data_IF_101885351125
#
_entry.id   IF_101885351125
#
_cell.length_a   1.000
_cell.length_b   1.000
_cell.length_c   1.000
_cell.angle_alpha   90.00
_cell.angle_beta   90.00
_cell.angle_gamma   90.00
#
_symmetry.space_group_name_H-M   'P 1'
#
loop_
_entity.id
_entity.type
_entity.pdbx_description
1 polymer ?
#
# COMPACT_ATOMS: atom_id res chain seq x y z
N UNK A 1 -25.56 -4.90 41.96
CA UNK A 1 -26.19 -4.76 40.58
C UNK A 1 -27.36 -5.18 40.94
N UNK A 2 -28.11 -3.85 39.99
CA UNK A 2 -29.36 -3.73 40.22
C UNK A 2 -30.04 -4.67 39.25
N UNK A 3 -31.11 -5.12 39.45
CA UNK A 3 -31.89 -6.45 38.70
C UNK A 3 -32.12 -5.90 37.11
N UNK A 4 -31.45 -6.52 36.28
CA UNK A 4 -31.29 -6.15 34.79
C UNK A 4 -33.06 -5.74 34.35
N UNK A 5 -33.35 -4.24 33.87
CA UNK A 5 -35.03 -3.99 33.52
C UNK A 5 -35.83 -5.26 32.71
N UNK A 6 -36.94 -5.37 33.21
CA UNK A 6 -38.24 -6.25 33.19
C UNK A 6 -38.48 -5.88 31.53
N UNK A 7 -38.10 -6.17 30.33
CA UNK A 7 -38.66 -5.68 28.95
C UNK A 7 -40.27 -5.93 28.96
N UNK A 8 -41.19 -5.60 28.47
CA UNK A 8 -42.58 -5.95 28.24
C UNK A 8 -42.93 -7.16 27.31
N UNK A 9 -43.94 -7.45 26.87
CA UNK A 9 -44.08 -8.38 25.60
C UNK A 9 -43.84 -8.14 24.67
N UNK A 10 -44.06 -6.72 24.16
CA UNK A 10 -43.73 -5.69 23.10
C UNK A 10 -42.42 -5.48 23.02
N UNK A 11 -41.34 -5.15 24.21
CA UNK A 11 -40.02 -5.12 23.99
C UNK A 11 -39.52 -6.18 23.62
N UNK A 12 -39.77 -7.39 24.55
CA UNK A 12 -39.18 -8.43 24.29
C UNK A 12 -39.13 -8.91 22.42
N UNK A 13 -40.68 -8.78 22.12
CA UNK A 13 -40.72 -8.86 20.55
C UNK A 13 -40.10 -8.43 19.61
N UNK A 14 -39.54 -7.00 20.00
CA UNK A 14 -39.15 -5.78 19.04
C UNK A 14 -37.70 -6.84 19.10
N UNK A 15 -37.42 -6.64 20.25
CA UNK A 15 -36.10 -7.06 20.77
C UNK A 15 -35.29 -8.26 19.59
N UNK A 16 -36.51 -9.59 19.70
CA UNK A 16 -36.50 -10.85 18.76
C UNK A 16 -36.05 -10.08 17.95
N UNK A 17 -37.17 -9.62 17.05
CA UNK A 17 -37.08 -8.98 15.50
C UNK A 17 -35.71 -8.45 14.78
N UNK A 18 -35.28 -7.92 15.57
CA UNK A 18 -34.22 -7.11 15.59
C UNK A 18 -32.98 -8.16 15.72
N UNK A 19 -32.72 -8.48 16.36
CA UNK A 19 -31.98 -10.08 16.27
C UNK A 19 -31.63 -10.75 15.36
N UNK A 20 -33.37 -11.12 15.05
CA UNK A 20 -33.46 -12.10 13.72
C UNK A 20 -32.63 -11.29 12.51
N UNK A 21 -33.07 -10.04 12.15
CA UNK A 21 -32.88 -9.36 11.40
C UNK A 21 -31.15 -9.01 11.17
N UNK A 22 -30.34 -8.81 12.49
CA UNK A 22 -29.03 -8.25 12.97
C UNK A 22 -28.91 -10.09 12.37
N UNK A 23 -28.61 -11.09 12.37
CA UNK A 23 -28.76 -11.85 12.33
C UNK A 23 -28.25 -12.90 10.50
N UNK A 24 -29.75 -12.13 10.04
CA UNK A 24 -29.79 -12.06 8.80
C UNK A 24 -29.29 -11.43 7.63
N UNK A 25 -28.88 -10.38 8.47
CA UNK A 25 -27.76 -9.29 8.03
C UNK A 25 -26.28 -10.03 7.86
N UNK A 26 -26.47 -9.89 8.74
CA UNK A 26 -24.55 -11.05 9.17
C UNK A 26 -24.77 -12.57 8.28
N UNK A 27 -25.80 -13.13 7.99
CA UNK A 27 -25.21 -14.13 7.12
C UNK A 27 -25.60 -13.82 5.79
N UNK A 28 -26.30 -12.75 5.27
CA UNK A 28 -25.60 -12.68 4.25
C UNK A 28 -24.39 -11.75 3.80
N UNK A 29 -23.79 -10.75 4.16
CA UNK A 29 -22.52 -10.44 4.56
C UNK A 29 -21.28 -11.72 4.04
N UNK A 30 -21.67 -12.46 5.03
CA UNK A 30 -20.50 -13.84 5.29
C UNK A 30 -20.93 -14.90 4.00
N UNK A 31 -21.99 -14.90 3.52
CA UNK A 31 -22.44 -15.24 2.11
C UNK A 31 -21.49 -14.60 0.34
N UNK A 32 -22.01 -13.48 0.77
CA UNK A 32 -20.81 -12.56 -0.14
C UNK A 32 -19.54 -12.32 0.29
N UNK A 33 -18.82 -12.64 1.19
CA UNK A 33 -17.28 -12.73 2.00
C UNK A 33 -17.11 -14.05 1.18
N UNK A 34 -17.56 -15.25 1.55
CA UNK A 34 -17.70 -16.41 1.24
C UNK A 34 -17.53 -16.67 -0.33
N UNK A 35 -18.46 -16.21 -1.08
CA UNK A 35 -18.22 -15.85 -3.01
C UNK A 35 -17.22 -15.05 -3.62
N UNK A 36 -16.87 -14.61 -2.80
CA UNK A 36 -15.39 -13.81 -2.88
C UNK A 36 -16.26 -12.16 -3.38
N UNK A 37 -17.46 -11.98 -3.28
CA UNK A 37 -18.04 -10.48 -3.52
C UNK A 37 -17.43 -9.56 -3.01
N UNK A 38 -17.37 -9.73 -1.49
CA UNK A 38 -17.02 -8.55 -0.90
C UNK A 38 -14.89 -8.81 0.01
N UNK A 39 -14.50 -8.13 -0.08
CA UNK A 39 -13.08 -8.50 0.85
C UNK A 39 -13.18 -8.08 2.10
N UNK A 40 -11.92 -7.80 2.52
CA UNK A 40 -12.19 -7.49 4.01
C UNK A 40 -12.03 -6.41 4.39
N UNK A 41 -11.74 -5.14 3.15
CA UNK A 41 -12.25 -3.80 2.95
C UNK A 41 -13.49 -3.64 3.33
N UNK A 42 -14.18 -4.14 2.35
CA UNK A 42 -15.44 -3.75 1.53
C UNK A 42 -16.36 -4.22 3.22
N UNK A 43 -16.63 -5.15 4.12
CA UNK A 43 -16.74 -5.49 5.18
C UNK A 43 -16.43 -4.73 6.37
N UNK A 44 -14.88 -3.43 6.66
CA UNK A 44 -14.63 -2.93 7.51
C UNK A 44 -15.21 -1.47 7.05
N UNK A 45 -15.44 -1.34 5.88
CA UNK A 45 -16.13 -0.37 5.50
C UNK A 45 -17.64 0.15 6.06
N UNK A 46 -17.91 -1.29 5.69
CA UNK A 46 -19.85 -1.22 6.06
C UNK A 46 -19.76 -1.38 7.54
N UNK A 47 -19.13 -1.81 7.98
CA UNK A 47 -19.29 -1.71 9.71
C UNK A 47 -19.00 -0.09 9.82
N UNK A 48 -18.92 0.77 9.34
CA UNK A 48 -18.92 2.33 9.76
C UNK A 48 -20.37 2.58 9.70
N UNK A 49 -20.95 1.82 9.09
CA UNK A 49 -22.41 2.43 8.79
C UNK A 49 -23.53 1.56 9.51
N UNK A 50 -23.09 0.00 9.32
CA UNK A 50 -24.09 -0.79 9.63
C UNK A 50 -23.73 -1.78 10.76
N UNK A 51 -24.62 -1.59 11.93
CA UNK A 51 -24.51 -1.98 13.50
C UNK A 51 -24.64 -3.21 13.44
N UNK A 52 -24.93 -4.31 12.44
CA UNK A 52 -25.12 -5.85 12.40
C UNK A 52 -23.61 -6.48 12.44
N UNK A 53 -23.11 -5.58 10.92
CA UNK A 53 -22.21 -5.86 10.46
C UNK A 53 -21.01 -5.45 11.74
N UNK A 54 -21.00 -4.28 11.91
CA UNK A 54 -20.36 -3.67 13.15
C UNK A 54 -19.81 -4.41 14.46
N UNK A 55 -21.13 -5.48 14.90
CA UNK A 55 -21.34 -5.89 15.94
C UNK A 55 -20.94 -7.59 15.83
N UNK A 56 -20.37 -8.15 14.29
CA UNK A 56 -20.16 -9.45 14.00
C UNK A 56 -18.45 -9.43 15.06
N UNK A 57 -18.42 -11.21 15.13
CA UNK A 57 -17.64 -11.53 15.36
C UNK A 57 -16.52 -11.24 14.75
N UNK A 58 -15.27 -10.76 14.51
CA UNK A 58 -14.46 -11.07 13.73
C UNK A 58 -13.71 -12.31 13.02
N UNK A 59 -13.84 -13.15 14.57
CA UNK A 59 -13.61 -14.57 14.49
C UNK A 59 -15.05 -15.40 13.30
N UNK A 60 -16.14 -14.77 13.26
CA UNK A 60 -16.88 -15.33 12.17
C UNK A 60 -16.67 -14.84 11.12
N UNK A 61 -16.29 -13.55 10.72
CA UNK A 61 -16.03 -13.01 9.53
C UNK A 61 -14.68 -13.76 8.85
N UNK A 62 -13.77 -14.06 9.76
CA UNK A 62 -12.59 -14.56 8.67
C UNK A 62 -13.05 -15.96 8.62
N UNK A 63 -13.86 -16.76 9.24
CA UNK A 63 -14.25 -18.24 9.11
C UNK A 63 -15.16 -18.03 7.66
N UNK A 64 -15.69 -17.13 7.13
CA UNK A 64 -16.35 -16.91 6.03
C UNK A 64 -15.51 -16.67 4.75
N UNK A 65 -14.49 -16.29 5.01
CA UNK A 65 -13.10 -16.16 3.51
C UNK A 65 -12.84 -17.76 3.18
N UNK A 66 -13.04 -17.93 2.13
CA UNK A 66 -12.42 -18.97 1.34
C UNK A 66 -10.94 -19.40 1.98
N UNK A 67 -10.79 -20.60 1.85
CA UNK A 67 -9.64 -20.90 2.42
C UNK A 67 -9.14 -20.62 3.84
N UNK A 68 -10.16 -20.26 4.85
CA UNK A 68 -9.76 -19.43 5.98
C UNK A 68 -10.77 -20.86 6.70
N UNK A 69 -10.43 -22.11 7.12
CA UNK A 69 -11.33 -23.10 8.37
C UNK A 69 -10.86 -21.95 9.70
N UNK A 70 -11.43 -22.86 10.90
CA UNK A 70 -11.42 -22.98 11.88
C UNK A 70 -10.09 -22.54 12.56
N UNK A 71 -9.28 -23.37 12.17
CA UNK A 71 -7.84 -23.29 12.74
C UNK A 71 -7.19 -22.63 12.27
N UNK A 72 -7.10 -21.83 10.92
CA UNK A 72 -6.63 -20.67 10.24
C UNK A 72 -7.10 -19.46 11.08
N UNK A 73 -8.49 -19.08 11.19
CA UNK A 73 -8.81 -17.96 11.88
C UNK A 73 -8.48 -17.60 13.04
N UNK A 74 -8.19 -18.75 14.07
CA UNK A 74 -7.88 -19.18 15.28
C UNK A 74 -6.45 -18.42 15.43
N UNK A 75 -5.08 -19.27 14.82
CA UNK A 75 -3.88 -18.48 14.38
C UNK A 75 -3.63 -17.30 14.10
N UNK A 76 -4.70 -16.79 13.14
CA UNK A 76 -4.30 -15.41 12.88
C UNK A 76 -4.83 -14.45 13.78
N UNK A 77 -6.11 -14.89 14.08
CA UNK A 77 -6.49 -13.92 15.83
C UNK A 77 -5.14 -14.22 16.48
N UNK A 78 -4.74 -15.18 17.62
CA UNK A 78 -3.61 -15.00 18.02
C UNK A 78 -2.17 -14.03 17.63
N UNK A 79 -2.17 -14.40 16.25
CA UNK A 79 -0.63 -13.27 15.91
C UNK A 79 -0.88 -12.21 15.85
N UNK A 80 -2.50 -11.78 15.51
CA UNK A 80 -2.27 -10.48 15.25
C UNK A 80 -3.10 -9.87 16.98
N UNK A 81 -2.96 -10.45 17.90
CA UNK A 81 -3.44 -10.46 19.13
C UNK A 81 -5.05 -9.92 19.58
N UNK A 82 -5.70 -10.68 18.33
CA UNK A 82 -7.01 -10.52 18.24
C UNK A 82 -7.79 -11.20 18.88
N UNK A 83 -8.62 -10.66 20.61
CA UNK A 83 -9.38 -11.70 21.45
C UNK A 83 -10.57 -12.53 20.34
N UNK A 84 -10.57 -13.76 21.07
CA UNK A 84 -11.95 -14.24 20.37
C UNK A 84 -13.56 -14.19 20.60
N UNK A 85 -13.19 -12.92 21.01
CA UNK A 85 -15.00 -12.18 21.70
C UNK A 85 -14.48 -11.16 21.22
N UNK A 86 -13.42 -10.57 20.03
CA UNK A 86 -13.44 -9.35 19.58
C UNK A 86 -14.79 -9.31 18.45
N UNK A 87 -15.13 -7.93 18.55
CA UNK A 87 -16.22 -7.57 17.56
C UNK A 87 -15.36 -6.49 16.27
N UNK A 88 -15.93 -7.08 15.48
CA UNK A 88 -15.33 -5.59 14.12
C UNK A 88 -15.07 -4.33 14.09
N UNK A 89 -16.01 -3.57 15.11
CA UNK A 89 -15.97 -2.42 15.64
C UNK A 89 -14.81 -1.87 16.66
N UNK A 90 -14.44 -3.32 17.19
CA UNK A 90 -13.49 -3.26 18.42
C UNK A 90 -12.05 -3.28 18.30
N UNK A 91 -12.02 -3.73 16.38
CA UNK A 91 -10.32 -3.72 16.02
C UNK A 91 -9.68 -2.07 16.12
N UNK A 92 -8.40 -2.42 16.81
CA UNK A 92 -7.50 -1.21 16.48
C UNK A 92 -7.29 -1.08 15.10
N UNK A 93 -6.51 -0.03 15.19
CA UNK A 93 -5.72 0.43 13.90
C UNK A 93 -4.87 -0.15 13.01
N UNK A 94 -3.85 -0.92 13.83
CA UNK A 94 -2.81 -1.92 13.90
C UNK A 94 -3.33 -3.07 13.30
N UNK A 95 -4.54 -3.76 14.11
CA UNK A 95 -5.04 -4.50 13.44
C UNK A 95 -5.90 -4.77 12.57
N UNK A 96 -6.30 -3.79 12.00
CA UNK A 96 -7.21 -3.62 10.80
C UNK A 96 -6.48 -3.79 9.69
N UNK A 97 -5.17 -2.65 9.42
CA UNK A 97 -3.50 -2.83 8.99
C UNK A 97 -3.46 -4.54 8.19
N UNK A 98 -3.26 -5.10 9.54
CA UNK A 98 -2.45 -6.86 9.58
C UNK A 98 -3.61 -7.47 8.98
N UNK A 99 -4.88 -7.10 9.15
CA UNK A 99 -5.90 -7.97 8.72
C UNK A 99 -5.83 -7.60 7.05
N UNK A 100 -5.71 -6.44 6.77
CA UNK A 100 -5.50 -5.92 5.24
C UNK A 100 -4.18 -6.86 4.38
N UNK A 101 -3.60 -6.74 5.62
CA UNK A 101 -2.22 -7.31 4.58
C UNK A 101 -2.48 -8.57 4.71
N UNK A 102 -2.78 -9.11 5.66
CA UNK A 102 -2.80 -11.10 5.54
C UNK A 102 -4.36 -11.12 4.31
N UNK A 103 -5.48 -10.89 4.14
CA UNK A 103 -6.16 -11.26 3.24
C UNK A 103 -5.67 -10.54 1.85
N UNK A 104 -4.98 -9.49 1.63
CA UNK A 104 -3.78 -9.04 0.38
C UNK A 104 -3.39 -10.61 0.11
N UNK A 105 -2.67 -11.24 0.78
CA UNK A 105 -1.85 -12.46 1.20
C UNK A 105 -2.63 -13.99 0.31
N UNK A 106 -3.80 -13.74 0.76
CA UNK A 106 -4.95 -15.15 0.12
C UNK A 106 -6.01 -15.17 0.00
N UNK A 107 -6.22 -15.53 -0.82
CA UNK A 107 -7.37 -16.10 -1.22
C UNK A 107 -8.57 -15.28 -2.32
N UNK A 108 -8.06 -16.30 -4.28
CA UNK A 108 -9.54 -16.36 -4.82
C UNK A 108 -10.24 -15.13 -5.20
N UNK A 109 -9.87 -14.06 -5.25
CA UNK A 109 -10.43 -12.44 -5.79
C UNK A 109 -9.51 -12.73 -6.83
N UNK A 110 -9.84 -11.80 -7.56
CA UNK A 110 -8.46 -11.18 -8.55
C UNK A 110 -7.30 -11.17 -8.06
N UNK A 111 -6.07 -11.88 -8.15
CA UNK A 111 -4.90 -11.80 -7.48
C UNK A 111 -4.46 -10.07 -7.65
N UNK A 112 -4.37 -9.55 -6.26
CA UNK A 112 -4.17 -8.48 -6.00
C UNK A 112 -2.75 -8.29 -6.74
N UNK A 113 -2.51 -6.73 -7.64
CA UNK A 113 -1.65 -6.82 -8.39
C UNK A 113 -0.26 -7.07 -7.28
N UNK A 114 1.01 -6.58 -8.57
CA UNK A 114 1.92 -6.78 -7.73
C UNK A 114 2.59 -5.27 -7.52
N UNK A 115 3.17 -4.98 -6.26
CA UNK A 115 4.24 -3.70 -5.91
C UNK A 115 5.58 -3.61 -6.18
N UNK A 116 5.88 -3.56 -6.97
CA UNK A 116 7.31 -2.89 -7.77
C UNK A 116 7.97 -1.84 -7.24
N UNK A 117 8.79 -1.59 -6.99
CA UNK A 117 9.58 -0.23 -6.20
C UNK A 117 10.54 -0.35 -7.08
N UNK A 118 11.10 0.69 -7.91
CA UNK A 118 11.85 0.56 -9.21
C UNK A 118 12.97 2.17 -7.93
N UNK A 119 14.16 1.54 -8.37
CA UNK A 119 15.28 3.03 -7.10
C UNK A 119 16.54 2.44 -7.77
N UNK A 120 17.77 3.17 -8.00
CA UNK A 120 18.41 3.45 -8.97
C UNK A 120 19.44 4.75 -8.56
N UNK A 121 20.63 4.93 -8.96
CA UNK A 121 21.00 5.82 -8.60
C UNK A 121 20.46 7.15 -9.36
N UNK A 122 20.78 8.71 -9.05
CA UNK A 122 20.31 9.60 -9.98
C UNK A 122 20.59 9.27 -11.27
N UNK A 123 19.80 10.17 -11.84
CA UNK A 123 20.17 9.98 -13.67
C UNK A 123 20.43 8.97 -14.59
N UNK A 124 20.09 7.72 -13.41
CA UNK A 124 19.93 6.47 -14.15
C UNK A 124 18.93 6.15 -15.45
N UNK A 125 17.65 6.99 -15.26
CA UNK A 125 16.72 6.75 -16.00
C UNK A 125 15.24 6.56 -15.59
N UNK A 126 15.29 6.50 -14.28
CA UNK A 126 13.94 5.83 -13.41
C UNK A 126 12.96 6.91 -14.28
N UNK A 127 12.48 7.98 -14.09
CA UNK A 127 11.48 8.52 -14.70
C UNK A 127 11.18 8.01 -16.21
N UNK A 128 11.80 8.01 -16.99
CA UNK A 128 11.55 7.30 -18.17
C UNK A 128 11.01 5.98 -17.87
N UNK A 129 11.51 5.25 -17.71
CA UNK A 129 11.00 3.93 -17.58
C UNK A 129 9.23 3.86 -17.19
N UNK A 130 9.49 4.92 -15.97
CA UNK A 130 7.86 4.69 -14.84
C UNK A 130 7.76 5.76 -16.01
N UNK A 131 7.60 6.82 -16.97
CA UNK A 131 6.79 7.35 -18.00
C UNK A 131 5.69 6.18 -18.99
N UNK A 132 6.66 5.11 -19.46
CA UNK A 132 6.69 4.17 -20.81
C UNK A 132 5.91 3.35 -19.96
N UNK A 133 6.01 2.62 -18.32
CA UNK A 133 4.65 2.01 -18.05
C UNK A 133 3.91 2.28 -17.32
N UNK A 134 3.81 3.68 -17.23
CA UNK A 134 2.25 4.61 -17.40
C UNK A 134 1.72 4.54 -18.50
N UNK A 135 2.48 4.89 -20.02
CA UNK A 135 1.49 4.51 -21.36
C UNK A 135 1.16 3.43 -21.74
N UNK A 136 2.12 2.38 -21.31
CA UNK A 136 1.81 0.96 -21.62
C UNK A 136 0.55 0.43 -21.21
N UNK A 137 0.19 0.77 -19.87
CA UNK A 137 -0.84 0.91 -18.74
C UNK A 137 -0.51 -0.86 -18.08
N UNK A 138 0.47 -1.29 -18.35
CA UNK A 138 0.58 -2.53 -17.45
C UNK A 138 0.91 -2.14 -16.24
N UNK A 139 1.10 -1.08 -15.43
CA UNK A 139 1.19 -0.25 -14.12
C UNK A 139 0.50 0.91 -13.78
N UNK A 140 0.10 1.19 -12.60
CA UNK A 140 -0.57 2.37 -12.61
C UNK A 140 0.73 2.73 -11.47
N UNK A 141 1.37 3.76 -12.13
CA UNK A 141 2.67 4.48 -11.49
C UNK A 141 2.03 5.61 -10.54
N UNK A 142 2.63 5.30 -9.07
CA UNK A 142 1.86 5.90 -7.82
C UNK A 142 2.37 7.31 -7.97
N UNK A 143 1.30 8.29 -7.22
CA UNK A 143 1.85 9.64 -7.04
C UNK A 143 1.82 10.63 -5.89
N UNK A 144 2.94 10.43 -6.01
CA UNK A 144 3.37 11.02 -4.19
C UNK A 144 2.58 12.15 -3.68
N UNK A 145 3.13 11.92 -2.22
CA UNK A 145 2.31 13.57 -2.13
C UNK A 145 3.50 14.36 -2.02
N UNK A 146 3.77 15.85 -1.12
CA UNK A 146 4.35 16.76 -1.31
C UNK A 146 3.97 17.96 -0.55
N UNK A 147 5.14 18.25 0.40
CA UNK A 147 4.59 19.69 0.82
C UNK A 147 5.40 21.15 -0.01
N UNK A 148 5.83 20.86 -0.90
CA UNK A 148 6.16 21.70 -2.13
C UNK A 148 5.35 22.44 -2.97
N UNK A 149 4.98 23.58 -3.01
CA UNK A 149 4.45 24.35 -3.76
C UNK A 149 4.42 23.58 -5.21
N UNK A 150 3.24 23.62 -5.92
CA UNK A 150 3.31 22.90 -7.67
C UNK A 150 3.79 24.34 -8.37
N UNK A 151 4.61 23.53 -9.33
CA UNK A 151 4.88 24.22 -10.66
C UNK A 151 3.67 24.82 -11.21
N UNK A 152 4.14 25.49 -12.29
CA UNK A 152 2.60 26.35 -12.96
C UNK A 152 2.33 25.26 -14.18
N UNK A 153 2.97 24.37 -14.00
CA UNK A 153 2.34 23.18 -15.27
C UNK A 153 2.19 21.67 -14.35
N UNK A 154 1.89 22.04 -13.30
CA UNK A 154 1.72 20.57 -12.34
C UNK A 154 0.60 20.39 -11.68
N UNK A 155 -0.37 19.84 -11.72
CA UNK A 155 -2.06 19.40 -11.75
C UNK A 155 -1.78 18.54 -10.09
N UNK A 156 -2.58 19.26 -9.62
CA UNK A 156 -2.88 18.22 -8.21
C UNK A 156 -3.02 16.47 -8.23
N UNK A 157 -2.66 15.80 -7.75
CA UNK A 157 -3.73 14.25 -8.20
C UNK A 157 -3.10 13.83 -9.60
N UNK A 158 -1.94 14.34 -9.87
CA UNK A 158 -1.80 13.90 -11.14
C UNK A 158 0.21 13.94 -11.15
N UNK A 159 0.65 15.18 -10.75
CA UNK A 159 1.88 15.14 -10.58
C UNK A 159 2.27 14.54 -9.48
N UNK A 160 1.31 15.55 -8.21
CA UNK A 160 2.09 15.27 -6.98
C UNK A 160 0.73 15.35 -6.11
N UNK A 161 0.23 14.64 -4.57
CA UNK A 161 -0.83 15.39 -4.15
C UNK A 161 -0.33 16.76 -3.28
N UNK A 162 -0.21 17.44 -3.68
CA UNK A 162 0.05 19.21 -3.09
C UNK A 162 -0.66 19.17 -1.40
N UNK A 163 -0.13 19.11 -0.70
CA UNK A 163 -0.72 19.11 1.23
C UNK A 163 0.26 20.38 1.57
N UNK A 164 -0.32 20.51 2.50
CA UNK A 164 0.40 21.04 3.72
C UNK A 164 1.39 20.34 4.71
N UNK A 165 2.53 21.06 5.62
CA UNK A 165 3.01 20.92 6.50
C UNK A 165 2.08 19.87 7.31
N UNK A 166 1.19 20.37 7.61
CA UNK A 166 0.55 20.33 8.77
C UNK A 166 -0.59 18.72 8.83
N UNK A 167 -0.71 18.84 7.50
CA UNK A 167 -1.47 17.71 6.68
C UNK A 167 -0.84 16.49 6.45
N UNK A 168 0.70 16.91 6.18
CA UNK A 168 1.63 16.06 6.02
C UNK A 168 2.21 14.60 7.55
N UNK A 169 2.20 16.19 8.63
CA UNK A 169 1.93 15.40 10.07
C UNK A 169 1.49 14.25 10.59
N UNK A 170 0.23 14.84 9.93
CA UNK A 170 -0.71 13.71 10.25
C UNK A 170 -0.87 12.91 9.94
N UNK A 171 -0.56 12.53 8.54
CA UNK A 171 -0.53 11.36 7.83
C UNK A 171 0.82 10.52 8.58
N UNK A 172 2.03 11.24 8.71
CA UNK A 172 3.11 10.14 9.29
C UNK A 172 2.61 9.88 10.90
N UNK A 173 2.15 10.74 11.47
CA UNK A 173 1.06 10.14 12.61
C UNK A 173 0.07 9.05 12.76
N UNK A 174 -0.29 9.26 11.49
CA UNK A 174 -1.19 7.71 11.76
C UNK A 174 -0.95 6.70 11.03
N UNK A 175 0.43 6.34 10.17
CA UNK A 175 1.12 5.28 9.38
C UNK A 175 0.25 5.54 7.93
N UNK A 176 0.53 6.72 7.80
CA UNK A 176 -0.84 6.69 6.15
C UNK A 176 0.21 7.02 5.02
N UNK A 177 1.91 6.55 5.36
CA UNK A 177 2.52 6.70 4.35
C UNK A 177 3.65 5.26 4.33
N UNK A 178 3.74 4.84 3.18
CA UNK A 178 4.45 3.57 2.64
C UNK A 178 5.76 3.85 3.04
N UNK A 179 6.39 5.19 2.53
CA UNK A 179 8.02 5.73 3.08
C UNK A 179 7.26 7.34 2.61
N UNK A 180 8.23 7.66 3.62
CA UNK A 180 9.00 9.39 3.35
C UNK A 180 9.99 9.53 3.44
N UNK A 181 10.10 10.90 3.15
CA UNK A 181 11.75 11.43 2.89
C UNK A 181 11.52 13.29 3.05
N UNK A 182 12.62 13.80 3.09
CA UNK A 182 12.63 15.46 3.41
C UNK A 182 14.17 15.88 2.24
N UNK A 183 13.61 16.41 1.31
CA UNK A 183 14.54 16.43 0.12
C UNK A 183 14.21 18.15 -0.08
N UNK A 184 15.81 18.92 -0.03
CA UNK A 184 15.63 20.44 -0.42
C UNK A 184 14.67 20.77 0.62
N UNK A 185 14.31 20.89 1.82
CA UNK A 185 13.85 21.02 2.57
C UNK A 185 12.15 20.83 2.45
N UNK A 186 11.85 20.25 1.55
CA UNK A 186 10.34 19.97 1.45
C UNK A 186 9.98 18.43 1.42
N UNK A 187 9.04 18.34 2.08
CA UNK A 187 8.60 16.60 2.21
C UNK A 187 8.04 15.85 1.13
N UNK A 188 8.33 14.58 0.73
CA UNK A 188 7.68 13.82 -0.18
C UNK A 188 7.89 12.15 0.87
N UNK A 189 5.96 12.05 0.25
CA UNK A 189 6.07 10.87 0.43
C UNK A 189 5.21 9.92 -0.21
N UNK A 190 4.98 8.63 -0.21
CA UNK A 190 3.79 7.30 -0.79
C UNK A 190 2.36 7.26 -0.53
N UNK A 191 1.47 7.96 -0.12
CA UNK A 191 0.35 7.70 0.81
C UNK A 191 -0.31 6.36 0.34
N UNK A 192 -0.82 5.46 1.15
CA UNK A 192 -0.47 3.75 1.33
C UNK A 192 -1.65 3.80 0.65
N UNK A 193 -3.20 4.36 1.27
CA UNK A 193 -4.46 3.99 0.81
C UNK A 193 -4.64 3.86 -1.04
N UNK A 194 -4.04 4.52 -1.84
CA UNK A 194 -3.64 4.83 -2.77
C UNK A 194 -3.33 3.31 -3.73
N UNK A 195 -2.15 3.21 -3.02
CA UNK A 195 -1.16 2.00 -3.32
C UNK A 195 -2.52 0.92 -3.32
N UNK A 196 -2.78 0.81 -1.78
CA UNK A 196 -3.19 -0.29 -1.47
C UNK A 196 -4.46 -0.70 -2.02
N UNK A 197 -5.35 -0.01 -2.47
CA UNK A 197 -6.64 0.50 -3.59
C UNK A 197 -5.98 -0.55 -4.87
N UNK A 198 -5.17 0.23 -5.44
CA UNK A 198 -4.73 -0.22 -6.85
C UNK A 198 -4.28 -1.38 -6.81
N UNK A 199 -3.21 -1.68 -5.70
CA UNK A 199 -3.15 -3.83 -5.22
C UNK A 199 -4.48 -4.45 -5.23
N UNK A 200 -5.71 -3.77 -4.68
CA UNK A 200 -6.67 -4.43 -4.21
C UNK A 200 -7.24 -4.88 -5.74
N UNK A 201 -7.34 -3.75 -6.34
CA UNK A 201 -8.02 -3.90 -7.87
C UNK A 201 -7.69 -4.46 -8.64
N UNK A 202 -6.15 -5.54 -8.68
CA UNK A 202 -5.09 -6.58 -9.19
C UNK A 202 -4.53 -5.24 -10.46
N UNK A 203 -4.39 -3.89 -9.97
CA UNK A 203 -3.33 -3.52 -10.40
C UNK A 203 -2.26 -3.89 -10.19
N UNK A 204 -1.15 -3.60 -11.67
CA UNK A 204 0.40 -3.84 -10.69
C UNK A 204 0.56 -2.42 -10.71
N UNK A 205 1.55 -2.18 -9.67
CA UNK A 205 2.01 -0.66 -9.06
C UNK A 205 3.19 -1.13 -8.81
N UNK A 206 3.40 0.16 -9.38
CA UNK A 206 5.12 0.85 -9.58
C UNK A 206 5.42 2.21 -8.69
N UNK A 207 6.64 2.28 -8.13
CA UNK A 207 7.31 2.86 -6.82
C UNK A 207 8.35 3.60 -8.06
N UNK A 208 8.23 4.68 -8.43
CA UNK A 208 10.17 5.11 -8.50
C UNK A 208 10.15 6.05 -7.23
N UNK A 209 11.17 5.36 -6.10
CA UNK A 209 11.69 6.51 -5.11
C UNK A 209 12.93 5.91 -4.82
N UNK A 210 13.50 6.83 -3.91
CA UNK A 210 15.29 6.48 -3.45
C UNK A 210 14.96 5.36 -2.46
N UNK A 211 16.36 5.13 -2.51
CA UNK A 211 16.45 3.70 -1.94
C UNK A 211 16.19 3.30 0.08
N UNK A 212 16.72 4.52 0.74
CA UNK A 212 15.78 4.76 1.70
C UNK A 212 14.42 4.84 1.76
N UNK A 213 13.51 4.81 0.99
CA UNK A 213 12.33 4.94 0.84
C UNK A 213 12.22 3.21 0.58
N UNK A 214 12.74 2.88 -0.44
CA UNK A 214 12.69 1.78 -0.77
C UNK A 214 12.75 0.66 0.34
N UNK A 215 13.61 0.61 1.15
CA UNK A 215 14.04 -0.18 2.59
C UNK A 215 12.61 0.01 3.31
N UNK A 216 12.59 1.52 3.71
CA UNK A 216 10.94 1.97 4.04
C UNK A 216 9.77 1.29 3.58
N UNK A 217 9.40 1.36 2.33
CA UNK A 217 8.26 -0.02 1.38
C UNK A 217 9.04 -1.52 2.42
N UNK A 218 10.32 -1.98 2.05
CA UNK A 218 9.85 -3.38 2.38
C UNK A 218 9.94 -3.66 3.54
N UNK A 219 9.91 -2.28 4.50
CA UNK A 219 9.40 -2.67 5.80
C UNK A 219 8.09 -2.94 5.92
N UNK A 220 7.18 -2.23 5.38
CA UNK A 220 5.49 -1.63 5.59
C UNK A 220 5.11 -2.92 4.67
N UNK A 221 5.82 -3.45 3.77
CA UNK A 221 5.25 -4.47 2.54
C UNK A 221 6.22 -5.30 2.53
N UNK A 222 6.75 -6.46 2.86
CA UNK A 222 7.75 -7.54 2.73
C UNK A 222 8.05 -8.10 1.59
N UNK A 223 6.41 -8.32 0.74
CA UNK A 223 6.13 -8.73 -0.47
C UNK A 223 6.59 -7.93 -1.68
N UNK A 224 6.60 -6.76 -1.27
CA UNK A 224 7.07 -5.79 -2.73
C UNK A 224 8.29 -6.10 -3.34
N UNK A 225 8.58 -5.91 -4.63
CA UNK A 225 9.47 -6.63 -5.08
C UNK A 225 10.44 -5.05 -5.96
N UNK A 226 11.62 -5.40 -4.95
CA UNK A 226 12.28 -4.41 -5.16
C UNK A 226 13.64 -4.43 -6.07
N UNK A 227 13.54 -3.83 -7.20
CA UNK A 227 14.23 -3.41 -8.55
C UNK A 227 15.57 -2.24 -8.09
N UNK A 228 16.28 -2.72 -8.23
CA UNK A 228 17.27 -1.32 -8.37
C UNK A 228 17.58 -1.11 -10.20
N UNK A 229 17.97 -0.07 -10.41
CA UNK A 229 18.69 0.30 -11.89
C UNK A 229 19.92 0.85 -11.74
N UNK A 230 20.54 -0.30 -12.78
CA UNK A 230 22.02 0.19 -12.85
C UNK A 230 21.89 1.02 -14.15
N UNK A 231 23.48 1.81 -14.42
CA UNK A 231 23.68 2.23 -15.58
C UNK A 231 24.52 1.20 -16.25
N UNK A 232 24.54 1.62 -17.62
CA UNK A 232 25.43 0.71 -18.61
C UNK A 232 26.57 0.15 -18.27
N UNK A 233 27.21 1.59 -17.87
CA UNK A 233 28.55 2.02 -17.24
C UNK A 233 28.82 3.22 -16.07
N UNK A 234 29.92 3.14 -15.75
CA UNK A 234 29.85 4.36 -15.06
C UNK A 234 29.98 5.74 -15.30
N UNK A 235 31.06 5.73 -16.65
CA UNK A 235 30.78 6.39 -17.26
C UNK A 235 29.75 7.14 -18.63
N UNK A 236 29.07 6.13 -18.64
CA UNK A 236 27.34 6.95 -19.40
C UNK A 236 26.92 7.71 -18.26
N UNK A 237 26.84 7.00 -16.73
CA UNK A 237 26.36 7.80 -15.62
C UNK A 237 26.98 9.21 -15.16
N UNK A 238 28.30 8.79 -15.63
CA UNK A 238 28.67 10.33 -15.36
C UNK A 238 28.26 11.39 -16.40
N UNK A 239 28.06 10.97 -17.84
CA UNK A 239 28.20 11.91 -19.10
C UNK A 239 26.62 12.28 -18.11
N UNK A 240 25.73 11.26 -18.07
CA UNK A 240 24.43 12.08 -18.12
C UNK A 240 23.62 13.10 -17.31
N UNK A 241 25.32 13.17 -15.55
CA UNK A 241 24.90 14.02 -14.90
C UNK A 241 25.53 15.08 -15.24
N UNK A 242 26.64 14.97 -15.89
CA UNK A 242 27.36 16.32 -16.50
C UNK A 242 26.29 17.13 -17.86
N UNK A 243 25.61 16.63 -18.33
CA UNK A 243 24.54 16.86 -19.22
C UNK A 243 23.77 17.55 -19.04
N UNK A 244 23.38 17.05 -17.45
CA UNK A 244 22.29 18.47 -17.02
C UNK A 244 22.86 19.70 -16.89
N UNK A 245 23.67 20.01 -17.14
CA UNK A 245 24.49 21.86 -17.98
C UNK A 245 23.92 22.40 -16.79
N UNK A 246 23.98 22.46 -15.60
CA UNK A 246 23.75 23.68 -14.70
C UNK A 246 24.16 23.38 -13.25
N UNK A 247 24.98 22.57 -13.10
CA UNK A 247 25.82 22.19 -11.24
C UNK A 247 27.17 22.60 -11.70
N UNK A 248 27.32 23.54 -10.69
CA UNK A 248 28.98 23.97 -10.61
C UNK A 248 29.78 22.36 -10.03
N UNK A 249 31.32 22.72 -10.47
CA UNK A 249 31.72 21.50 -9.72
C UNK A 249 32.11 20.84 -8.47
N UNK A 250 31.70 21.63 -7.64
CA UNK A 250 31.28 21.24 -6.03
C UNK A 250 29.93 19.88 -6.22
N UNK A 251 29.04 20.96 -6.71
CA UNK A 251 27.66 20.00 -6.81
C UNK A 251 27.54 18.61 -7.31
N UNK A 252 28.32 18.43 -8.84
CA UNK A 252 29.13 17.43 -9.41
C UNK A 252 29.62 16.53 -8.83
N UNK A 253 30.71 17.15 -8.22
CA UNK A 253 31.71 15.79 -7.36
C UNK A 253 30.47 15.14 -6.06
N UNK A 254 29.93 15.93 -5.60
CA UNK A 254 28.50 15.75 -4.58
C UNK A 254 27.86 14.37 -5.12
N UNK A 255 26.86 14.76 -6.51
CA UNK A 255 26.09 14.01 -7.10
C UNK A 255 26.97 12.32 -7.27
N UNK A 256 28.40 12.84 -7.66
CA UNK A 256 29.11 11.06 -8.12
C UNK A 256 29.41 10.91 -7.11
N UNK A 257 29.33 11.26 -6.21
CA UNK A 257 29.72 10.56 -4.58
C UNK A 257 28.46 9.56 -3.95
N UNK A 258 27.45 10.43 -3.93
CA UNK A 258 26.05 9.97 -3.73
C UNK A 258 25.61 8.98 -4.60
N UNK A 259 25.72 8.82 -5.91
CA UNK A 259 25.77 7.90 -6.97
C UNK A 259 26.80 6.29 -6.76
N UNK A 260 27.95 6.66 -6.15
CA UNK A 260 28.22 5.59 -5.85
C UNK A 260 27.69 5.24 -4.66
N UNK A 261 27.45 5.09 -3.54
CA UNK A 261 26.92 5.26 -2.34
C UNK A 261 25.56 4.33 -2.95
N UNK A 262 24.75 4.87 -3.73
CA UNK A 262 24.04 4.61 -4.27
C UNK A 262 23.87 3.14 -4.92
N UNK A 263 24.93 2.91 -5.77
CA UNK A 263 25.28 1.61 -6.39
C UNK A 263 26.08 0.82 -5.61
N UNK A 264 26.54 0.62 -4.72
CA UNK A 264 27.08 0.39 -2.92
C UNK A 264 25.77 -0.30 -2.41
N UNK A 265 24.97 0.51 -2.13
CA UNK A 265 23.39 -0.58 -2.01
C UNK A 265 22.39 -1.51 -2.96
N UNK A 266 23.28 -1.54 -4.54
CA UNK A 266 22.53 -2.47 -5.50
C UNK A 266 21.90 -4.17 -4.24
N UNK A 267 22.84 -4.64 -3.79
CA UNK A 267 22.85 -5.76 -3.20
C UNK A 267 21.65 -6.13 -1.94
N UNK A 268 21.35 -5.20 -1.68
CA UNK A 268 20.09 -4.64 -0.91
C UNK A 268 18.37 -4.92 -1.87
N UNK A 269 18.75 -4.94 -3.31
CA UNK A 269 17.05 -5.31 -3.94
C UNK A 269 16.94 -7.05 -4.28
N UNK A 270 15.85 -7.27 -4.78
CA UNK A 270 15.82 -8.24 -5.30
C UNK A 270 16.29 -8.50 -6.73
N UNK A 271 16.10 -7.78 -7.46
CA UNK A 271 16.45 -7.61 -8.88
C UNK A 271 17.37 -6.37 -9.35
N UNK A 272 18.65 -6.63 -9.99
CA UNK A 272 19.02 -5.48 -10.35
C UNK A 272 19.03 -5.66 -11.85
N UNK A 273 18.77 -4.57 -12.73
CA UNK A 273 18.65 -4.57 -14.17
C UNK A 273 19.28 -3.42 -14.55
N UNK A 274 20.50 -3.35 -15.85
CA UNK A 274 20.97 -2.81 -16.21
C UNK A 274 20.68 -2.09 -17.59
N UNK A 275 20.27 -0.84 -17.38
CA UNK A 275 19.22 0.52 -18.46
C UNK A 275 20.57 0.18 -19.64
N UNK A 276 20.59 -0.40 -20.14
CA UNK A 276 21.13 -0.36 -21.64
C UNK A 276 19.99 0.19 -22.98
N UNK A 277 18.80 -0.66 -22.65
CA UNK A 277 17.47 -0.18 -23.69
C UNK A 277 16.59 -0.21 -22.16
N UNK A 278 15.77 0.82 -22.49
CA UNK A 278 14.17 1.04 -21.23
C UNK A 278 13.34 0.19 -22.13
N UNK A 279 13.22 -0.21 -23.03
CA UNK A 279 12.45 -1.01 -23.55
C UNK A 279 12.23 -2.45 -23.02
N UNK A 280 14.05 -3.10 -22.86
CA UNK A 280 14.13 -4.17 -22.45
C UNK A 280 13.96 -4.17 -20.60
N UNK A 281 14.20 -2.72 -20.14
CA UNK A 281 13.64 -2.76 -18.65
C UNK A 281 12.21 -2.99 -17.93
N UNK A 282 11.50 -2.48 -19.22
CA UNK A 282 10.02 -2.15 -19.37
C UNK A 282 10.07 -3.68 -19.40
N UNK A 283 10.26 -4.55 -20.39
CA UNK A 283 9.72 -5.69 -20.57
C UNK A 283 10.28 -6.72 -19.27
N UNK A 284 11.24 -6.62 -18.33
CA UNK A 284 11.72 -7.20 -17.45
C UNK A 284 10.85 -6.39 -16.30
N UNK A 285 10.40 -5.83 -15.93
CA UNK A 285 9.98 -5.14 -15.12
C UNK A 285 8.22 -5.57 -15.36
N UNK A 286 7.44 -5.64 -16.35
CA UNK A 286 6.08 -6.53 -16.83
C UNK A 286 6.63 -8.03 -16.48
N UNK A 287 7.51 -8.33 -16.39
CA UNK A 287 7.93 -10.01 -16.00
C UNK A 287 7.76 -10.41 -14.63
N UNK A 288 8.40 -9.41 -13.65
CA UNK A 288 7.93 -9.41 -12.39
C UNK A 288 6.74 -9.43 -11.82
N UNK A 289 5.87 -8.68 -12.90
CA UNK A 289 4.44 -8.52 -12.07
C UNK A 289 3.62 -9.84 -12.94
N UNK A 290 3.86 -10.87 -13.34
CA UNK A 290 3.45 -11.99 -13.96
C UNK A 290 3.24 -12.77 -13.13
#
# INVERSE_FOLDING_TARGET
>A
MGAPPRLTSEERSAALAKAAQSRKRRAEIKTKVKNGEYTIDNVLELAQQDQAVAKMRVRELLEAFSGVGKVRAHSLMERLNISPSRRIAGLGRIQIKELRNEFMMTSHALRPGKLIVLSGPGGVGKSTVATLLRKSGDYWVSVSATTRAPRSNELNGIDYFFITDDEFDRRIKHDEFLEWAEFAGNRYGTPSAEVEEALLRGENVLLEIEIDGAKQVKAHLPQAVLVFLEPPSWEELVSRLEGRGTDDPERRAHRLQLAQEELAAASFFDHVIVNDSVERVVEQLVSFAS
#
